data_IF_426380692211
#
_entry.id   IF_426380692211
#
_cell.length_a   1.000
_cell.length_b   1.000
_cell.length_c   1.000
_cell.angle_alpha   90.00
_cell.angle_beta   90.00
_cell.angle_gamma   90.00
#
_symmetry.space_group_name_H-M   'P 1'
#
loop_
_entity.id
_entity.type
_entity.pdbx_description
1 polymer ?
#
# COMPACT_ATOMS: atom_id res chain seq x y z
N UNK A 1 -9.80 9.04 19.46
CA UNK A 1 -9.27 8.95 17.97
C UNK A 1 -9.60 7.15 16.60
N UNK A 2 -10.50 8.03 15.48
CA UNK A 2 -10.45 6.75 14.73
C UNK A 2 -9.52 5.86 14.26
N UNK A 3 -9.03 4.98 14.73
CA UNK A 3 -8.35 3.49 14.52
C UNK A 3 -8.92 2.61 12.64
N UNK A 4 -8.27 3.01 11.70
CA UNK A 4 -8.66 2.50 11.14
C UNK A 4 -7.89 1.29 10.14
N UNK A 5 -7.93 0.01 10.13
CA UNK A 5 -7.32 -0.92 9.40
C UNK A 5 -7.07 -1.05 7.82
N UNK A 6 -6.13 -0.98 7.21
CA UNK A 6 -6.49 -0.88 5.44
C UNK A 6 -5.98 -2.13 5.35
N UNK A 7 -6.25 -3.35 4.52
CA UNK A 7 -5.48 -4.52 4.06
C UNK A 7 -5.47 -4.47 2.57
N UNK A 8 -4.01 -3.99 2.35
CA UNK A 8 -3.33 -3.94 0.72
C UNK A 8 -3.45 -5.33 0.46
N UNK A 9 -3.61 -5.49 -0.75
CA UNK A 9 -2.78 -6.80 -1.17
C UNK A 9 -2.52 -6.59 -3.06
N UNK A 10 -0.98 -7.46 -3.25
CA UNK A 10 -0.94 -7.62 -4.80
C UNK A 10 -1.62 -8.25 -5.28
N UNK A 11 -1.90 -7.86 -6.62
CA UNK A 11 -2.83 -8.83 -7.68
C UNK A 11 -1.72 -10.05 -8.00
N UNK A 12 -2.46 -11.19 -8.34
CA UNK A 12 -1.82 -12.54 -8.79
C UNK A 12 -0.33 -12.27 -10.10
N UNK A 13 -0.05 -10.64 -10.04
CA UNK A 13 1.12 -10.70 -10.86
C UNK A 13 2.09 -11.27 -10.62
N UNK A 14 3.12 -11.81 -11.52
CA UNK A 14 4.66 -11.89 -10.71
C UNK A 14 5.37 -10.75 -9.96
N UNK A 15 6.86 -10.35 -9.94
CA UNK A 15 7.07 -9.44 -9.24
C UNK A 15 6.71 -8.33 -9.05
N UNK A 16 6.32 -7.68 -10.46
CA UNK A 16 5.89 -6.24 -10.67
C UNK A 16 4.55 -5.83 -9.42
N UNK A 17 3.75 -6.53 -9.34
CA UNK A 17 2.60 -6.52 -8.90
C UNK A 17 3.31 -6.33 -7.00
N UNK A 18 3.96 -6.89 -6.41
CA UNK A 18 4.66 -6.97 -5.26
C UNK A 18 5.41 -5.32 -5.24
N UNK A 19 6.02 -5.17 -6.17
CA UNK A 19 6.75 -3.79 -6.71
C UNK A 19 5.67 -2.70 -6.35
N UNK A 20 4.58 -3.14 -7.41
CA UNK A 20 3.57 -1.66 -7.32
C UNK A 20 2.69 -1.32 -5.94
N UNK A 21 2.99 -2.94 -4.73
CA UNK A 21 2.22 -2.76 -4.03
C UNK A 21 3.55 -2.31 -2.92
N UNK A 22 4.67 -2.46 -2.84
CA UNK A 22 5.62 -1.55 -2.28
C UNK A 22 5.48 0.19 -2.61
N UNK A 23 5.00 0.25 -3.76
CA UNK A 23 5.00 1.70 -4.05
C UNK A 23 3.37 2.59 -3.90
N UNK A 24 2.79 1.78 -4.14
CA UNK A 24 1.31 2.32 -3.21
C UNK A 24 1.43 2.14 -2.27
N UNK A 25 1.99 1.66 -1.11
CA UNK A 25 2.08 2.15 0.81
C UNK A 25 2.65 3.29 0.40
N UNK A 26 4.03 3.56 -0.12
CA UNK A 26 4.65 4.83 0.31
C UNK A 26 3.80 5.74 -0.30
N UNK A 27 2.75 5.80 -1.42
CA UNK A 27 2.25 6.97 -1.90
C UNK A 27 1.09 7.41 -0.12
N UNK A 28 0.36 5.93 -0.24
CA UNK A 28 -0.65 5.94 1.15
C UNK A 28 0.19 6.59 2.24
N UNK A 29 1.79 6.05 2.50
CA UNK A 29 2.02 6.63 4.20
C UNK A 29 1.85 8.20 3.60
N UNK A 30 2.43 9.18 2.44
CA UNK A 30 3.00 10.73 2.13
C UNK A 30 1.47 10.62 1.89
N UNK A 31 0.34 10.40 1.75
CA UNK A 31 -0.46 11.07 1.45
C UNK A 31 -1.44 11.38 3.19
N UNK A 32 -1.03 10.23 3.90
CA UNK A 32 -1.22 10.51 5.44
C UNK A 32 -0.76 11.36 5.74
N UNK A 33 0.10 11.30 5.80
CA UNK A 33 1.16 12.39 6.53
C UNK A 33 0.60 14.27 5.93
N UNK A 34 0.52 14.14 5.03
CA UNK A 34 0.30 15.64 4.10
C UNK A 34 -1.35 15.65 4.78
N UNK A 35 -2.24 14.79 5.63
CA UNK A 35 -3.50 14.49 6.02
C UNK A 35 -3.38 14.87 7.09
N UNK A 36 -2.21 14.33 8.04
CA UNK A 36 -2.35 14.66 9.32
C UNK A 36 -2.58 13.82 10.24
N UNK A 37 -2.77 12.49 9.38
CA UNK A 37 -2.82 11.11 9.80
C UNK A 37 -1.28 10.37 10.08
N UNK A 38 -1.08 9.50 11.09
CA UNK A 38 0.13 8.56 11.59
C UNK A 38 -0.09 7.53 10.41
N UNK A 39 0.28 6.50 10.30
CA UNK A 39 0.55 4.89 9.32
C UNK A 39 1.38 4.26 10.10
N UNK A 40 0.69 3.38 10.70
CA UNK A 40 2.05 1.71 10.98
C UNK A 40 1.59 0.60 9.71
N UNK A 41 2.95 0.10 9.35
CA UNK A 41 2.94 -0.48 8.14
C UNK A 41 3.17 -2.19 9.12
N UNK A 42 2.50 -3.19 8.91
CA UNK A 42 2.76 -4.49 8.87
C UNK A 42 2.95 -5.53 7.76
N UNK A 43 3.49 -5.74 7.17
CA UNK A 43 4.07 -6.59 6.63
C UNK A 43 3.69 -8.23 6.78
N UNK A 44 3.15 -8.52 5.22
CA UNK A 44 2.59 -10.12 5.73
C UNK A 44 3.95 -11.15 4.41
N UNK A 45 3.62 -11.97 3.77
CA UNK A 45 4.94 -12.59 3.52
C UNK A 45 5.45 -11.66 2.65
N UNK A 46 6.84 -12.13 2.39
CA UNK A 46 8.28 -11.65 1.60
C UNK A 46 9.08 -12.99 0.94
N UNK A 47 8.11 -13.05 -0.15
CA UNK A 47 8.58 -14.63 -0.73
C UNK A 47 10.14 -14.48 -1.29
N UNK A 48 10.55 -13.12 -1.88
CA UNK A 48 11.91 -12.04 -2.58
C UNK A 48 11.97 -10.67 -2.10
N UNK A 49 13.13 -10.37 -2.97
CA UNK A 49 13.40 -9.20 -2.57
C UNK A 49 12.57 -7.86 -3.58
N UNK A 50 11.32 -8.81 -4.06
CA UNK A 50 10.60 -7.70 -4.51
C UNK A 50 9.23 -7.08 -4.07
N UNK A 51 9.07 -7.51 -2.08
CA UNK A 51 8.33 -6.89 -1.62
C UNK A 51 7.41 -8.18 -0.90
N UNK A 52 6.03 -7.36 -0.23
CA UNK A 52 5.29 -8.03 0.47
C UNK A 52 4.18 -8.70 -0.69
N UNK A 53 3.69 -9.42 -0.47
CA UNK A 53 2.09 -9.82 -1.10
C UNK A 53 0.39 -9.22 -0.50
N UNK A 54 0.71 -8.74 0.88
CA UNK A 54 0.24 -8.06 1.32
C UNK A 54 0.46 -7.23 2.52
N UNK A 55 0.08 -6.22 2.93
CA UNK A 55 0.52 -5.32 4.23
C UNK A 55 -0.70 -4.92 5.13
N UNK A 56 -0.83 -4.67 5.94
CA UNK A 56 -1.90 -4.17 7.29
C UNK A 56 -1.32 -3.02 7.08
N UNK A 57 -2.30 -1.64 6.86
CA UNK A 57 -2.01 -0.41 7.88
C UNK A 57 -2.71 -0.01 8.16
N UNK A 58 -2.30 0.29 9.46
CA UNK A 58 -3.09 0.88 10.78
C UNK A 58 -2.93 2.55 10.03
N UNK A 59 -4.52 3.33 10.23
CA UNK A 59 -4.61 4.59 10.01
C UNK A 59 -5.03 5.79 11.37
N UNK A 60 -4.62 6.42 11.39
CA UNK A 60 -5.18 7.24 12.68
C UNK A 60 -5.24 8.39 12.51
N UNK A 61 -5.93 9.34 13.37
CA UNK A 61 -6.53 10.25 12.74
C UNK A 61 -7.55 10.89 12.13
N UNK A 62 -8.01 12.15 12.77
CA UNK A 62 -9.13 12.60 11.79
C UNK A 62 -9.70 12.31 10.21
N UNK A 63 -8.41 12.36 9.75
CA UNK A 63 -8.62 12.06 8.02
C UNK A 63 -8.88 10.48 7.90
N UNK A 64 -8.26 8.96 8.72
CA UNK A 64 -7.74 8.26 8.70
C UNK A 64 -9.18 7.31 7.52
N UNK A 65 -10.46 7.79 8.34
CA UNK A 65 -11.56 6.86 7.55
C UNK A 65 -12.04 7.57 6.36
N UNK A 66 -11.34 8.82 5.51
CA UNK A 66 -11.82 9.37 4.48
C UNK A 66 -10.52 8.60 3.49
N UNK A 67 -9.61 8.80 3.97
CA UNK A 67 -8.02 8.01 2.97
C UNK A 67 -8.39 6.69 2.81
N UNK A 68 -8.89 6.02 3.68
CA UNK A 68 -8.89 4.37 3.61
C UNK A 68 -9.85 4.32 2.73
N UNK A 69 -10.94 4.95 2.55
CA UNK A 69 -12.22 4.81 1.87
C UNK A 69 -11.54 5.14 0.58
N UNK A 70 -11.12 6.26 -0.10
CA UNK A 70 -10.43 6.55 -1.04
C UNK A 70 -9.50 5.74 -1.64
N UNK A 71 -8.60 4.78 -1.00
CA UNK A 71 -7.84 3.58 -1.70
C UNK A 71 -8.79 1.79 -1.22
N UNK A 72 -9.70 2.20 -0.82
CA UNK A 72 -10.38 0.55 -0.98
C UNK A 72 -11.55 0.34 -2.23
N UNK A 73 -10.59 -0.21 -2.67
CA UNK A 73 -10.95 -1.38 -4.04
C UNK A 73 -9.43 -1.92 -4.61
N UNK A 74 -9.81 -1.44 -5.84
CA UNK A 74 -8.79 -2.02 -6.94
C UNK A 74 -8.40 -0.78 -7.32
N UNK A 75 -6.58 -0.94 -7.69
CA UNK A 75 -6.01 -0.57 -8.10
C UNK A 75 -4.93 -0.67 -8.92
N UNK A 76 -5.75 -0.17 -10.18
CA UNK A 76 -4.61 -0.44 -11.42
C UNK A 76 -3.14 0.52 -11.65
N UNK A 77 -1.69 -0.42 -11.15
CA UNK A 77 -0.54 1.16 -11.08
C UNK A 77 0.13 0.79 -12.52
N UNK A 78 -0.04 1.73 -12.99
CA UNK A 78 0.96 1.90 -14.52
C UNK A 78 2.98 2.54 -13.96
N UNK A 79 3.48 1.31 -14.66
CA UNK A 79 4.46 1.78 -14.22
C UNK A 79 5.86 1.06 -15.44
N UNK A 80 7.04 1.47 -15.64
CA UNK A 80 7.67 0.96 -16.33
C UNK A 80 8.69 -0.25 -15.46
N UNK A 81 8.38 -1.66 -15.73
CA UNK A 81 8.70 -2.87 -14.86
C UNK A 81 10.48 -2.33 -14.72
N UNK A 82 10.73 -2.36 -13.26
CA UNK A 82 12.40 -2.61 -13.10
C UNK A 82 12.91 -4.30 -13.56
N UNK A 83 11.86 -5.10 -13.57
CA UNK A 83 11.86 -6.28 -13.32
C UNK A 83 12.44 -7.09 -14.77
N UNK A 84 11.57 -6.44 -16.10
CA UNK A 84 11.57 -7.08 -17.03
C UNK A 84 13.34 -6.48 -17.57
N UNK A 85 14.02 -7.70 -18.15
CA UNK A 85 14.80 -7.03 -19.09
C UNK A 85 14.03 -5.81 -20.44
N UNK A 86 14.90 -4.67 -20.55
CA UNK A 86 14.50 -4.09 -21.42
C UNK A 86 14.39 -4.02 -23.16
#
# INVERSE_FOLDING_TARGET
>A
MPAIDLLVTSGSGPAECRVALMALIGIIEAEADRRGCTTDVTFGHRPDRHGAKSALLGLEGANAAALAAEYCGTVKFVFKSPVRPG
#
